data_IF_358363041055
#
_entry.id   IF_358363041055
#
_cell.length_a   1.000
_cell.length_b   1.000
_cell.length_c   1.000
_cell.angle_alpha   90.00
_cell.angle_beta   90.00
_cell.angle_gamma   90.00
#
_symmetry.space_group_name_H-M   'P 1'
#
loop_
_entity.id
_entity.type
_entity.pdbx_description
1 polymer ?
#
# COMPACT_ATOMS: atom_id res chain seq x y z
N UNK A 1 4.78 -27.34 34.09
CA UNK A 1 3.39 -26.43 34.42
C UNK A 1 2.31 -26.95 34.37
N UNK A 2 1.19 -27.17 35.03
CA UNK A 2 -0.14 -27.39 35.38
C UNK A 2 -1.34 -26.68 34.09
N UNK A 3 -1.83 -27.47 33.43
CA UNK A 3 -2.68 -27.44 32.25
C UNK A 3 -3.69 -26.25 32.63
N UNK A 4 -3.45 -25.33 33.91
CA UNK A 4 -4.57 -24.05 34.13
C UNK A 4 -4.05 -23.11 33.13
N UNK A 5 -5.03 -22.95 32.75
CA UNK A 5 -5.45 -21.67 31.64
C UNK A 5 -4.35 -21.50 30.23
N UNK A 6 -4.83 -22.12 29.68
CA UNK A 6 -4.45 -22.01 28.17
C UNK A 6 -6.02 -21.27 27.27
N UNK A 7 -5.76 -19.75 26.80
CA UNK A 7 -6.68 -19.05 26.28
C UNK A 7 -6.72 -19.14 24.88
N UNK A 8 -7.56 -19.70 24.44
CA UNK A 8 -7.87 -19.92 22.63
C UNK A 8 -8.55 -19.00 22.28
N UNK A 9 -8.47 -18.24 21.27
CA UNK A 9 -9.26 -17.03 20.38
C UNK A 9 -9.87 -18.22 18.83
N UNK A 10 -11.01 -17.66 18.79
CA UNK A 10 -11.95 -17.99 17.49
C UNK A 10 -11.78 -17.22 16.58
N UNK A 11 -11.64 -17.47 15.19
CA UNK A 11 -12.11 -17.38 13.90
C UNK A 11 -13.20 -17.23 13.54
N UNK A 12 -13.57 -16.49 12.91
CA UNK A 12 -15.63 -16.22 12.34
C UNK A 12 -15.52 -15.92 11.11
N UNK A 13 -16.35 -16.67 10.79
CA UNK A 13 -17.25 -16.32 9.18
C UNK A 13 -18.04 -15.62 8.98
N UNK A 14 -18.54 -15.53 8.55
CA UNK A 14 -20.20 -14.83 8.03
C UNK A 14 -21.38 -15.65 7.88
N UNK A 15 -22.39 -15.68 8.80
CA UNK A 15 -23.16 -16.93 7.89
C UNK A 15 -23.55 -17.35 7.45
N UNK A 16 -22.99 -16.79 5.80
CA UNK A 16 -23.86 -17.35 4.89
C UNK A 16 -22.30 -17.68 3.85
N UNK A 17 -21.80 -18.94 3.11
CA UNK A 17 -20.72 -19.05 2.83
C UNK A 17 -21.28 -18.98 1.07
N UNK A 18 -20.75 -17.96 0.43
CA UNK A 18 -21.09 -18.49 -0.85
C UNK A 18 -19.80 -17.79 -1.83
N UNK A 19 -18.79 -18.83 -2.40
CA UNK A 19 -17.96 -18.81 -3.18
C UNK A 19 -17.97 -18.18 -4.63
N UNK A 20 -18.35 -17.09 -4.28
CA UNK A 20 -18.35 -16.40 -6.13
C UNK A 20 -17.64 -15.23 -6.17
N UNK A 21 -16.30 -15.01 -6.08
CA UNK A 21 -15.76 -13.61 -6.48
C UNK A 21 -14.81 -14.11 -7.35
N UNK A 22 -14.61 -13.65 -8.84
CA UNK A 22 -13.49 -13.88 -9.79
C UNK A 22 -12.37 -13.87 -9.21
N UNK A 23 -10.96 -14.47 -9.20
CA UNK A 23 -9.07 -14.31 -8.68
C UNK A 23 -8.53 -13.51 -9.73
N UNK A 24 -9.04 -12.73 -10.87
CA UNK A 24 -8.64 -11.91 -11.24
C UNK A 24 -7.78 -10.60 -10.70
N UNK A 25 -7.60 -10.83 -9.80
CA UNK A 25 -6.38 -9.65 -9.16
C UNK A 25 -5.55 -9.97 -8.47
N UNK A 26 -5.24 -11.42 -8.64
CA UNK A 26 -4.05 -11.85 -7.73
C UNK A 26 -2.56 -12.15 -8.34
N UNK A 27 -1.41 -11.13 -8.15
CA UNK A 27 -0.31 -11.55 -8.80
C UNK A 27 0.44 -12.96 -8.03
N UNK A 28 0.10 -14.25 -8.12
CA UNK A 28 0.97 -15.08 -7.90
C UNK A 28 2.39 -14.85 -7.57
N UNK A 29 2.98 -15.65 -6.69
CA UNK A 29 4.54 -15.05 -6.55
C UNK A 29 4.64 -16.13 -7.77
N UNK A 30 5.70 -15.65 -8.10
CA UNK A 30 6.23 -16.58 -9.45
C UNK A 30 7.27 -17.66 -8.75
N UNK A 31 7.15 -18.84 -9.23
CA UNK A 31 7.48 -20.36 -8.78
C UNK A 31 8.88 -20.36 -8.29
N UNK A 32 9.49 -19.66 -6.88
CA UNK A 32 10.50 -19.91 -6.43
C UNK A 32 11.24 -18.55 -6.17
N UNK A 33 10.76 -17.45 -5.33
CA UNK A 33 11.49 -16.91 -5.30
C UNK A 33 11.56 -15.62 -3.86
N UNK A 34 10.71 -16.27 -3.13
CA UNK A 34 10.10 -15.97 -1.92
C UNK A 34 9.91 -16.85 -1.04
N UNK A 35 10.69 -16.85 0.36
CA UNK A 35 10.17 -18.29 1.39
C UNK A 35 9.26 -18.21 1.89
N UNK A 36 8.72 -19.50 1.37
CA UNK A 36 7.58 -19.75 1.48
C UNK A 36 6.86 -20.44 2.80
N UNK A 37 6.38 -19.53 3.56
CA UNK A 37 5.45 -19.46 5.17
C UNK A 37 4.35 -18.19 5.46
N UNK A 38 3.22 -18.65 5.71
CA UNK A 38 1.59 -18.16 6.18
C UNK A 38 0.42 -18.66 5.86
N UNK A 39 -0.64 -18.62 6.41
CA UNK A 39 -2.02 -18.78 5.44
C UNK A 39 -3.00 -17.37 5.53
N UNK A 40 -3.73 -17.53 4.53
CA UNK A 40 -4.96 -16.74 4.45
C UNK A 40 -5.91 -17.08 3.51
N UNK A 41 -7.50 -16.57 3.68
CA UNK A 41 -7.99 -17.21 2.97
C UNK A 41 -8.32 -15.63 1.74
N UNK A 42 -8.65 -16.44 0.41
CA UNK A 42 -8.27 -15.09 -0.54
C UNK A 42 -9.44 -14.06 -0.96
N UNK A 43 -10.86 -14.68 -0.09
CA UNK A 43 -11.56 -14.01 -0.11
C UNK A 43 -11.88 -12.88 0.91
N UNK A 44 -10.71 -12.79 1.99
CA UNK A 44 -10.82 -12.21 3.13
C UNK A 44 -9.73 -10.64 3.12
N UNK A 45 -9.28 -11.03 2.10
CA UNK A 45 -7.94 -9.69 1.50
C UNK A 45 -7.98 -8.38 1.14
N UNK A 46 -7.76 -7.70 2.00
CA UNK A 46 -7.97 -6.30 2.20
C UNK A 46 -7.22 -5.86 0.56
N UNK A 47 -7.33 -4.79 0.10
CA UNK A 47 -6.35 -4.03 -0.92
C UNK A 47 -5.00 -3.34 -0.19
N UNK A 48 -3.95 -3.55 -0.47
CA UNK A 48 -2.76 -2.97 0.47
C UNK A 48 -2.74 -1.43 -0.40
N UNK A 49 -2.32 -0.42 0.98
CA UNK A 49 -2.57 0.77 1.15
C UNK A 49 -3.91 1.24 1.55
N UNK A 50 -4.57 -0.27 1.96
CA UNK A 50 -6.22 0.47 2.66
C UNK A 50 -6.22 0.80 4.10
N UNK A 51 -6.90 2.10 3.84
CA UNK A 51 -6.71 2.74 5.44
C UNK A 51 -7.95 1.74 6.37
N UNK A 52 -8.02 0.99 7.21
CA UNK A 52 -9.01 0.41 8.11
C UNK A 52 -9.41 1.11 9.50
N UNK A 53 -10.35 1.49 9.67
CA UNK A 53 -11.04 2.41 10.17
C UNK A 53 -10.95 0.97 11.54
N UNK A 54 -10.53 1.81 12.66
CA UNK A 54 -11.33 1.07 14.26
C UNK A 54 -11.45 1.47 15.16
N UNK A 55 -13.15 0.81 15.68
CA UNK A 55 -13.96 1.87 16.41
C UNK A 55 -13.89 0.66 17.68
N UNK A 56 -13.24 1.71 18.97
CA UNK A 56 -13.56 0.54 20.22
C UNK A 56 -15.14 1.12 20.60
N UNK A 57 -16.01 -0.02 21.01
CA UNK A 57 -16.96 0.24 21.51
C UNK A 57 -17.48 0.04 23.02
N UNK A 58 -16.10 0.14 23.77
CA UNK A 58 -15.86 -0.13 24.90
C UNK A 58 -14.76 -0.04 25.21
N UNK A 59 -14.32 -0.23 26.76
CA UNK A 59 -12.87 -0.56 27.19
C UNK A 59 -12.50 0.65 27.97
N UNK A 60 -11.49 0.42 28.58
CA UNK A 60 -10.90 1.11 29.23
C UNK A 60 -9.63 2.26 28.55
N UNK A 61 -9.28 3.49 28.67
CA UNK A 61 -8.73 4.25 28.19
C UNK A 61 -6.95 3.30 27.96
N UNK A 62 -6.34 2.77 29.11
CA UNK A 62 -5.72 1.86 29.08
C UNK A 62 -5.28 0.72 28.53
N UNK A 63 -6.40 -0.11 28.46
CA UNK A 63 -6.56 -1.28 27.69
C UNK A 63 -6.66 -0.49 26.01
N UNK A 64 -7.24 -0.06 25.59
CA UNK A 64 -7.39 0.43 24.29
C UNK A 64 -5.92 1.00 23.50
N UNK A 65 -5.60 1.57 24.36
CA UNK A 65 -4.11 2.39 24.31
C UNK A 65 -2.99 1.19 24.08
N UNK A 66 -3.34 0.11 24.97
CA UNK A 66 -2.25 -1.19 24.65
C UNK A 66 -2.77 -2.10 23.30
N UNK A 67 -3.93 -2.13 23.24
CA UNK A 67 -4.53 -2.80 21.67
C UNK A 67 -3.83 -1.74 20.71
N UNK A 68 -4.31 -0.36 20.35
CA UNK A 68 -4.02 0.38 19.23
C UNK A 68 -2.13 0.14 18.83
N UNK A 69 -1.71 0.06 20.39
CA UNK A 69 0.33 0.06 20.19
C UNK A 69 0.63 -1.24 19.59
N UNK A 70 -0.24 -2.38 19.98
CA UNK A 70 0.41 -3.69 19.35
C UNK A 70 -0.80 -3.99 17.65
N UNK A 71 -1.54 -3.27 17.66
CA UNK A 71 -2.40 -3.67 16.50
C UNK A 71 -1.28 -3.14 15.17
N UNK A 72 -0.34 -2.13 15.19
CA UNK A 72 0.17 -1.14 14.80
C UNK A 72 1.20 -1.96 14.03
N UNK A 73 1.66 -2.77 15.20
CA UNK A 73 2.83 -3.95 14.48
C UNK A 73 2.95 -4.17 13.45
N UNK A 74 1.69 -4.57 12.89
CA UNK A 74 1.07 -4.63 11.71
C UNK A 74 1.40 -4.40 10.12
N UNK A 75 1.72 -2.69 10.66
CA UNK A 75 2.13 -1.92 9.72
C UNK A 75 3.14 -1.43 9.60
N UNK A 76 4.19 -2.43 10.04
CA UNK A 76 5.64 -2.17 10.19
C UNK A 76 6.31 -3.42 9.35
N UNK A 77 4.88 -3.93 8.60
CA UNK A 77 5.27 -5.19 7.62
C UNK A 77 4.40 -5.50 6.20
N UNK A 78 3.30 -4.49 6.95
CA UNK A 78 2.04 -5.02 5.78
C UNK A 78 1.95 -3.84 5.30
N UNK A 79 1.42 -3.00 4.23
CA UNK A 79 1.15 -1.65 3.42
C UNK A 79 -0.30 -1.95 3.90
N UNK A 80 -0.64 -1.46 4.90
CA UNK A 80 -2.14 -1.03 5.70
C UNK A 80 -2.15 -0.30 6.91
N UNK A 81 -3.23 0.68 7.06
CA UNK A 81 -2.80 1.48 8.13
C UNK A 81 -4.24 1.09 8.80
N UNK A 82 -4.36 0.70 10.30
CA UNK A 82 -5.22 1.46 11.14
C UNK A 82 -5.72 2.88 11.66
N UNK A 83 -6.59 3.16 11.17
CA UNK A 83 -7.01 4.67 11.88
C UNK A 83 -7.85 4.30 12.93
N UNK A 84 -7.56 4.91 13.70
CA UNK A 84 -8.57 4.37 15.30
C UNK A 84 -9.67 5.87 15.61
N UNK A 85 -10.50 5.78 15.34
CA UNK A 85 -11.30 6.78 15.37
C UNK A 85 -12.81 6.39 15.69
N UNK A 86 -13.65 7.55 15.59
CA UNK A 86 -14.90 7.05 15.97
C UNK A 86 -16.04 7.46 14.88
N UNK A 87 -15.05 6.23 13.49
CA UNK A 87 -16.10 6.23 12.11
C UNK A 87 -17.40 5.47 12.50
N UNK A 88 -18.82 6.07 12.13
CA UNK A 88 -19.87 5.08 11.74
C UNK A 88 -19.74 3.76 11.23
N UNK A 89 -18.80 4.67 9.68
CA UNK A 89 -18.49 3.11 9.02
C UNK A 89 -17.40 2.70 9.28
N UNK A 90 -16.85 2.47 10.24
CA UNK A 90 -15.39 1.67 10.98
C UNK A 90 -15.38 -0.15 10.72
N UNK A 91 -14.85 -0.52 9.63
CA UNK A 91 -14.33 -1.74 9.55
C UNK A 91 -14.52 -2.66 9.90
N UNK A 92 -13.64 -2.50 11.27
CA UNK A 92 -12.98 -3.14 12.26
C UNK A 92 -13.63 -2.47 13.84
N UNK A 93 -14.63 -3.14 14.49
CA UNK A 93 -15.50 -2.68 16.01
C UNK A 93 -14.81 -4.11 16.94
N UNK A 94 -14.53 -2.74 17.50
CA UNK A 94 -13.62 -3.89 19.16
C UNK A 94 -14.71 -3.76 20.37
N UNK A 95 -14.98 -5.09 20.96
CA UNK A 95 -15.63 -4.95 21.93
C UNK A 95 -14.42 -5.56 23.20
N UNK A 96 -14.99 -5.30 24.19
CA UNK A 96 -14.30 -6.07 25.60
C UNK A 96 -15.44 -7.10 26.59
N UNK A 97 -16.00 -7.89 25.92
CA UNK A 97 -16.97 -8.47 26.70
C UNK A 97 -16.46 -9.53 27.42
N UNK A 98 -16.03 -9.62 28.85
CA UNK A 98 -15.68 -10.63 30.03
C UNK A 98 -16.16 -11.70 29.75
N UNK A 99 -15.57 -12.84 29.53
CA UNK A 99 -15.58 -13.83 29.65
C UNK A 99 -16.29 -14.43 27.99
N UNK A 100 -16.77 -13.60 26.77
CA UNK A 100 -16.72 -13.74 26.01
C UNK A 100 -15.61 -14.74 24.94
N UNK A 101 -14.67 -14.72 25.26
CA UNK A 101 -13.84 -15.26 24.41
C UNK A 101 -13.08 -14.01 23.85
N UNK A 102 -11.98 -14.54 23.22
CA UNK A 102 -11.59 -13.55 22.13
C UNK A 102 -11.55 -13.80 20.95
N UNK A 103 -11.92 -13.29 19.87
CA UNK A 103 -12.07 -13.59 18.62
C UNK A 103 -11.99 -12.23 17.75
N UNK A 104 -11.66 -12.28 16.46
CA UNK A 104 -11.85 -11.66 15.04
C UNK A 104 -12.66 -12.26 13.46
N UNK A 105 -13.45 -11.46 13.34
CA UNK A 105 -13.79 -11.46 11.79
C UNK A 105 -12.74 -11.80 10.92
N UNK A 106 -12.82 -12.56 9.78
CA UNK A 106 -11.42 -12.64 8.64
C UNK A 106 -11.39 -11.30 7.66
N UNK A 107 -10.53 -10.57 7.91
CA UNK A 107 -10.48 -9.88 6.72
C UNK A 107 -11.66 -8.85 5.88
N UNK A 108 -11.97 -8.89 5.16
CA UNK A 108 -13.18 -7.84 4.55
C UNK A 108 -13.95 -9.18 4.54
N UNK A 109 -14.63 -10.21 5.18
CA UNK A 109 -16.00 -10.44 6.09
C UNK A 109 -16.60 -9.66 7.06
N UNK A 110 -15.15 -8.61 7.78
CA UNK A 110 -16.06 -7.73 9.05
C UNK A 110 -17.02 -6.49 7.82
N UNK A 111 -17.08 -6.40 6.72
CA UNK A 111 -18.01 -5.42 5.76
C UNK A 111 -19.19 -6.17 5.89
N UNK A 112 -19.38 -7.54 6.34
CA UNK A 112 -20.78 -8.06 6.23
C UNK A 112 -21.52 -7.93 7.18
N UNK A 113 -20.99 -7.69 8.30
CA UNK A 113 -21.27 -7.40 10.03
C UNK A 113 -21.92 -6.25 10.37
N UNK A 114 -23.11 -6.19 10.18
CA UNK A 114 -23.96 -5.21 10.68
C UNK A 114 -23.04 -3.78 11.85
N UNK A 115 -23.20 -2.75 11.39
CA UNK A 115 -22.85 -2.24 11.86
C UNK A 115 -22.98 -1.23 13.34
N UNK A 116 -24.01 -2.16 13.93
CA UNK A 116 -24.22 -2.01 15.64
C UNK A 116 -23.89 -3.17 16.25
N UNK A 117 -23.14 -4.17 15.50
CA UNK A 117 -22.64 -5.50 15.99
C UNK A 117 -20.82 -5.64 16.16
N UNK A 118 -20.02 -5.76 17.47
CA UNK A 118 -18.56 -6.06 16.72
C UNK A 118 -18.22 -7.14 16.03
N UNK A 119 -16.93 -6.60 15.69
CA UNK A 119 -16.54 -7.43 14.92
C UNK A 119 -15.19 -7.97 15.01
N UNK A 120 -14.99 -7.58 16.36
CA UNK A 120 -13.70 -8.17 17.30
C UNK A 120 -13.94 -8.01 18.42
N UNK A 121 -13.39 -9.59 19.40
CA UNK A 121 -13.54 -9.15 21.06
C UNK A 121 -12.13 -9.56 21.63
N UNK A 122 -11.86 -8.77 22.17
CA UNK A 122 -11.28 -9.27 23.66
C UNK A 122 -11.61 -9.41 24.57
N UNK A 123 -11.75 -10.52 25.24
CA UNK A 123 -12.44 -11.40 26.12
C UNK A 123 -11.82 -11.74 27.71
N UNK A 124 -10.88 -10.86 27.76
CA UNK A 124 -9.99 -11.35 29.49
C UNK A 124 -9.22 -9.85 29.09
N UNK A 125 -8.52 -9.11 28.59
CA UNK A 125 -7.67 -7.75 28.89
C UNK A 125 -8.57 -6.97 30.20
N UNK A 126 -8.02 -6.28 31.08
CA UNK A 126 -7.95 -5.37 32.33
C UNK A 126 -6.72 -4.82 32.70
N UNK A 127 -7.04 -3.43 33.08
CA UNK A 127 -6.07 -2.87 33.43
C UNK A 127 -4.57 -3.38 34.28
N UNK A 128 -4.94 -4.41 34.36
CA UNK A 128 -3.61 -5.26 35.35
C UNK A 128 -2.89 -6.58 34.27
N UNK A 129 -3.35 -6.17 33.36
CA UNK A 129 -2.68 -7.41 31.86
C UNK A 129 -1.37 -7.13 31.55
N UNK A 130 -0.66 -8.15 31.32
CA UNK A 130 0.56 -7.60 31.19
C UNK A 130 1.14 -7.56 29.19
N UNK A 131 1.98 -6.93 29.25
CA UNK A 131 2.51 -6.08 28.12
C UNK A 131 2.28 -7.62 26.63
N UNK A 132 3.16 -8.53 27.41
CA UNK A 132 3.28 -9.66 26.61
C UNK A 132 1.88 -10.54 26.28
N UNK A 133 0.63 -10.57 27.12
CA UNK A 133 -0.73 -11.08 26.75
C UNK A 133 -1.38 -10.06 26.15
N UNK A 134 -0.76 -8.50 25.94
CA UNK A 134 -1.57 -7.40 25.29
C UNK A 134 -1.01 -8.37 23.87
N UNK A 135 0.13 -7.99 23.66
CA UNK A 135 1.16 -8.51 22.29
C UNK A 135 1.09 -9.59 21.79
N UNK A 136 0.75 -10.58 22.49
CA UNK A 136 0.26 -12.15 22.10
C UNK A 136 -1.63 -12.09 21.79
N UNK A 137 -2.52 -11.94 22.32
CA UNK A 137 -3.44 -11.55 21.80
C UNK A 137 -3.89 -10.92 21.28
N UNK A 138 -3.46 -9.64 21.07
CA UNK A 138 -3.91 -8.24 20.36
C UNK A 138 -3.15 -8.21 18.83
N UNK A 139 -2.10 -8.94 18.58
CA UNK A 139 -1.48 -8.80 17.24
C UNK A 139 -1.92 -10.46 16.40
N UNK A 140 -2.65 -11.10 17.11
CA UNK A 140 -3.59 -12.16 16.82
C UNK A 140 -4.55 -11.78 16.08
N UNK A 141 -5.34 -11.21 16.90
CA UNK A 141 -6.49 -10.51 16.37
C UNK A 141 -6.93 -9.98 15.08
N UNK A 142 -5.58 -9.32 15.53
CA UNK A 142 -5.64 -8.36 13.86
C UNK A 142 -4.63 -9.08 12.97
N UNK A 143 -4.23 -9.87 13.30
CA UNK A 143 -3.51 -10.91 11.86
C UNK A 143 -5.37 -11.86 11.41
N UNK A 144 -5.61 -11.97 12.09
CA UNK A 144 -7.66 -12.43 11.58
C UNK A 144 -8.31 -11.00 10.93
N UNK A 145 -7.98 -10.34 11.58
CA UNK A 145 -8.52 -8.90 10.92
C UNK A 145 -7.76 -8.35 9.72
N UNK A 146 -6.73 -8.80 9.13
CA UNK A 146 -6.25 -9.27 7.94
C UNK A 146 -6.09 -10.08 7.34
N UNK A 147 -6.93 -11.03 7.52
CA UNK A 147 -7.30 -11.92 6.65
C UNK A 147 -6.37 -13.38 6.93
N UNK A 148 -5.80 -13.70 8.08
CA UNK A 148 -4.58 -14.57 8.66
C UNK A 148 -5.58 -15.36 9.05
N UNK A 149 -5.28 -17.13 8.82
CA UNK A 149 -5.94 -17.92 9.26
C UNK A 149 -5.32 -18.83 10.75
N UNK A 150 -5.76 -19.24 11.07
CA UNK A 150 -4.88 -20.43 12.48
C UNK A 150 -3.84 -21.33 11.23
N UNK A 151 -2.64 -21.14 11.83
CA UNK A 151 -1.14 -22.20 11.83
C UNK A 151 -1.43 -23.53 11.69
N UNK A 152 -2.63 -23.94 12.85
CA UNK A 152 -2.71 -25.38 13.25
C UNK A 152 -3.86 -26.01 11.77
N UNK A 153 -4.61 -25.09 11.48
CA UNK A 153 -5.23 -25.35 10.77
C UNK A 153 -5.03 -24.96 9.02
N UNK A 154 -3.47 -24.99 9.10
CA UNK A 154 -3.11 -24.75 7.59
C UNK A 154 -2.74 -25.94 7.14
N UNK A 155 -3.24 -26.42 5.54
CA UNK A 155 -3.13 -27.41 4.76
C UNK A 155 -2.07 -28.18 5.49
N UNK A 156 -0.90 -27.67 5.30
CA UNK A 156 0.41 -27.92 5.65
C UNK A 156 1.12 -28.89 7.52
N UNK A 157 -0.34 -28.33 8.53
CA UNK A 157 -0.04 -28.81 9.69
C UNK A 157 -0.09 -30.07 10.07
N UNK A 158 0.77 -30.89 10.38
CA UNK A 158 0.68 -32.19 10.58
C UNK A 158 0.45 -32.28 12.72
N UNK A 159 -0.37 -31.75 13.39
CA UNK A 159 -0.09 -32.24 14.52
C UNK A 159 -0.56 -33.00 15.09
N UNK A 160 0.51 -33.97 16.17
CA UNK A 160 -0.36 -35.68 16.50
C UNK A 160 -1.38 -35.36 17.27
N UNK A 161 -2.64 -34.96 17.20
CA UNK A 161 -3.52 -34.67 18.39
C UNK A 161 -3.64 -36.15 19.26
N UNK A 162 -4.02 -36.15 20.53
CA UNK A 162 -4.26 -36.96 21.45
C UNK A 162 -6.14 -36.58 21.72
N UNK A 163 -6.86 -36.61 19.91
CA UNK A 163 -8.36 -36.10 20.15
C UNK A 163 -9.44 -36.39 21.54
N UNK A 164 -9.13 -37.77 22.18
CA UNK A 164 -9.53 -37.88 22.63
C UNK A 164 -9.46 -36.90 24.33
N UNK A 165 -8.04 -36.95 24.58
CA UNK A 165 -7.63 -35.64 26.14
C UNK A 165 -8.30 -34.06 25.35
N UNK A 166 -8.10 -33.90 24.11
CA UNK A 166 -8.24 -32.92 23.73
C UNK A 166 -10.14 -32.58 23.50
N UNK A 167 -10.62 -33.20 23.26
CA UNK A 167 -11.93 -33.26 23.52
C UNK A 167 -12.52 -32.85 25.39
N UNK A 168 -12.02 -33.85 26.37
CA UNK A 168 -12.39 -33.90 27.63
C UNK A 168 -11.29 -32.32 27.97
N UNK A 169 -10.35 -31.73 27.27
CA UNK A 169 -10.05 -30.36 28.01
C UNK A 169 -10.79 -29.47 27.62
N UNK A 170 -11.21 -29.10 25.96
CA UNK A 170 -12.01 -27.96 25.67
C UNK A 170 -13.83 -28.19 25.99
N UNK A 171 -14.13 -29.34 26.28
CA UNK A 171 -15.83 -29.35 26.59
C UNK A 171 -15.50 -29.04 28.28
N UNK A 172 -14.71 -28.64 29.00
CA UNK A 172 -14.07 -28.27 30.07
C UNK A 172 -14.66 -26.56 30.26
N UNK A 173 -14.68 -26.21 31.23
CA UNK A 173 -14.78 -24.55 30.96
C UNK A 173 -13.45 -24.23 30.75
N UNK A 174 -13.46 -22.85 30.36
CA UNK A 174 -14.06 -21.56 30.03
C UNK A 174 -14.39 -21.64 28.82
N UNK A 175 -14.27 -22.71 28.05
CA UNK A 175 -15.05 -23.34 26.41
C UNK A 175 -15.78 -23.61 26.41
N UNK A 176 -16.26 -24.69 27.29
CA UNK A 176 -17.11 -25.41 26.84
C UNK A 176 -17.71 -26.09 25.88
N UNK A 177 -16.65 -26.37 25.10
CA UNK A 177 -16.96 -26.34 23.41
C UNK A 177 -17.55 -28.36 23.31
N UNK A 178 -18.75 -28.28 22.17
CA UNK A 178 -19.04 -29.50 21.70
C UNK A 178 -18.05 -30.09 21.18
N UNK A 179 -17.94 -31.20 20.99
CA UNK A 179 -17.15 -32.33 19.74
C UNK A 179 -16.91 -31.65 17.88
N UNK A 180 -18.17 -31.15 18.14
CA UNK A 180 -18.50 -30.55 16.74
C UNK A 180 -17.59 -29.44 16.43
N UNK A 181 -17.78 -28.89 17.85
CA UNK A 181 -16.97 -27.16 17.99
C UNK A 181 -15.35 -27.15 18.13
N UNK A 182 -15.05 -28.14 18.42
CA UNK A 182 -13.26 -29.00 18.50
C UNK A 182 -13.12 -29.48 17.34
N UNK A 183 -13.90 -30.53 16.55
CA UNK A 183 -13.65 -30.76 15.17
C UNK A 183 -13.87 -29.48 14.12
N UNK A 184 -14.59 -28.33 14.42
CA UNK A 184 -14.51 -27.27 13.05
C UNK A 184 -13.45 -26.01 13.80
N UNK A 185 -13.40 -25.49 14.91
CA UNK A 185 -12.28 -25.02 15.72
C UNK A 185 -10.76 -25.17 15.73
N UNK A 186 -10.79 -26.85 15.65
CA UNK A 186 -9.05 -27.24 16.12
C UNK A 186 -8.61 -28.41 15.32
N UNK A 187 -9.34 -29.16 14.61
CA UNK A 187 -9.11 -29.84 13.96
C UNK A 187 -9.12 -30.30 12.25
N UNK A 188 -10.03 -29.28 11.84
CA UNK A 188 -10.35 -28.56 10.62
C UNK A 188 -9.04 -28.06 9.86
N UNK A 189 -8.89 -28.54 8.39
CA UNK A 189 -7.93 -28.02 7.88
C UNK A 189 -8.29 -27.12 6.86
N UNK A 190 -8.34 -25.95 6.06
CA UNK A 190 -8.64 -25.69 4.80
C UNK A 190 -8.39 -26.16 3.65
N UNK A 191 -9.04 -26.37 2.76
CA UNK A 191 -8.31 -26.75 1.50
C UNK A 191 -7.91 -26.26 0.67
N UNK A 192 -6.72 -26.83 0.43
CA UNK A 192 -5.17 -26.45 -0.61
C UNK A 192 -5.31 -25.11 -1.50
N UNK A 193 -6.78 -25.13 -2.03
CA UNK A 193 -6.98 -24.54 -3.17
C UNK A 193 -7.81 -23.29 -2.85
N UNK A 194 -8.24 -23.00 -1.65
CA UNK A 194 -8.92 -22.27 -0.89
C UNK A 194 -7.80 -21.21 0.31
N UNK A 195 -6.52 -21.97 0.98
CA UNK A 195 -6.27 -20.69 1.77
C UNK A 195 -4.81 -20.75 0.18
N UNK A 196 -4.10 -19.55 0.75
CA UNK A 196 -2.29 -19.57 0.66
C UNK A 196 -2.01 -20.04 1.79
N UNK A 197 -1.11 -20.39 1.88
CA UNK A 197 -0.30 -21.23 2.86
C UNK A 197 0.70 -21.53 2.83
N UNK A 198 1.77 -21.87 3.59
CA UNK A 198 2.93 -22.45 3.51
C UNK A 198 3.15 -23.71 4.24
N UNK A 199 4.55 -24.19 4.67
CA UNK A 199 5.02 -24.74 5.60
C UNK A 199 4.54 -24.26 7.12
N UNK A 200 4.35 -25.53 7.98
CA UNK A 200 3.59 -25.28 9.42
C UNK A 200 4.82 -24.61 10.23
N UNK A 201 4.45 -23.00 10.53
CA UNK A 201 5.54 -22.24 11.52
C UNK A 201 5.30 -22.77 13.16
N UNK A 202 5.92 -23.01 13.80
CA UNK A 202 5.72 -23.18 15.28
C UNK A 202 6.01 -22.02 15.95
N UNK A 203 6.09 -20.69 15.52
CA UNK A 203 6.98 -19.89 16.35
C UNK A 203 5.86 -18.63 15.61
N UNK A 204 4.93 -19.08 14.65
CA UNK A 204 3.93 -18.18 14.31
C UNK A 204 3.03 -17.45 14.98
N UNK A 205 2.38 -16.23 15.39
CA UNK A 205 1.74 -15.25 16.21
C UNK A 205 0.34 -16.09 16.15
N UNK A 206 -0.53 -16.82 14.82
CA UNK A 206 -1.27 -16.70 14.59
C UNK A 206 -1.41 -18.61 15.41
N UNK A 207 -0.64 -19.41 15.53
CA UNK A 207 -0.47 -20.56 16.51
C UNK A 207 -0.64 -20.23 17.88
N UNK A 208 -1.71 -21.27 18.46
CA UNK A 208 -2.04 -21.65 19.77
C UNK A 208 -0.92 -22.41 20.75
N UNK A 209 -0.73 -22.10 21.47
CA UNK A 209 0.10 -22.68 22.28
C UNK A 209 -0.07 -24.25 22.44
N UNK A 210 0.18 -25.68 21.91
CA UNK A 210 -0.57 -26.78 22.17
C UNK A 210 0.72 -27.61 22.68
N UNK A 211 -0.44 -27.88 23.82
CA UNK A 211 0.20 -28.29 24.75
C UNK A 211 0.90 -29.76 24.66
N UNK A 212 1.91 -30.08 25.19
CA UNK A 212 2.49 -32.23 25.12
C UNK A 212 1.21 -33.22 25.56
N UNK A 213 0.56 -32.49 26.57
CA UNK A 213 -1.13 -32.84 27.35
C UNK A 213 -1.80 -33.32 26.31
N UNK A 214 -1.69 -32.47 24.97
CA UNK A 214 -3.00 -33.13 24.24
C UNK A 214 -2.44 -33.53 22.85
N UNK A 215 -1.11 -34.05 22.77
CA UNK A 215 -0.58 -34.75 21.91
C UNK A 215 -0.06 -35.97 22.00
N UNK A 216 0.00 -36.79 21.32
CA UNK A 216 0.79 -38.01 21.27
C UNK A 216 2.35 -37.39 20.97
N UNK A 217 3.26 -38.43 21.64
CA UNK A 217 4.35 -38.53 21.44
C UNK A 217 4.96 -37.21 22.59
N UNK A 218 6.25 -36.46 21.87
CA UNK A 218 7.25 -35.16 22.47
C UNK A 218 6.78 -34.16 21.70
N UNK A 219 5.87 -33.32 21.43
CA UNK A 219 5.38 -32.40 20.71
C UNK A 219 4.66 -31.49 21.56
N UNK A 220 5.03 -30.27 21.29
CA UNK A 220 4.42 -29.57 21.99
C UNK A 220 4.69 -27.86 21.32
N UNK A 221 4.53 -26.76 21.45
CA UNK A 221 4.93 -25.26 20.98
C UNK A 221 5.37 -24.45 21.80
N UNK A 222 6.25 -23.61 21.96
CA UNK A 222 6.06 -22.54 22.15
C UNK A 222 4.83 -21.08 22.46
N UNK A 223 4.74 -20.65 23.49
CA UNK A 223 4.04 -19.60 24.04
C UNK A 223 4.18 -18.52 22.89
N UNK A 224 4.15 -17.98 21.34
CA UNK A 224 4.61 -17.12 21.32
C UNK A 224 3.39 -15.97 21.03
N UNK A 225 4.44 -14.18 21.40
CA UNK A 225 3.81 -13.42 22.05
C UNK A 225 4.18 -12.38 20.87
N UNK A 226 5.00 -12.71 20.07
CA UNK A 226 5.52 -11.59 19.12
C UNK A 226 5.43 -12.49 17.09
N UNK A 227 5.70 -11.35 16.52
CA UNK A 227 5.50 -11.75 14.97
C UNK A 227 7.21 -12.55 14.82
N UNK A 228 6.87 -13.81 14.55
CA UNK A 228 7.47 -14.76 13.89
C UNK A 228 8.52 -13.57 12.22
N UNK A 229 9.99 -14.40 11.62
CA UNK A 229 10.12 -13.70 10.61
C UNK A 229 9.01 -14.82 9.63
N UNK A 230 8.70 -15.56 9.71
CA UNK A 230 8.02 -15.73 8.70
C UNK A 230 6.26 -15.09 8.95
N UNK A 231 5.68 -14.76 9.91
CA UNK A 231 4.82 -14.10 10.05
C UNK A 231 4.39 -12.90 9.01
N UNK A 232 6.18 -11.79 9.35
CA UNK A 232 6.45 -11.21 8.61
C UNK A 232 6.76 -10.84 7.22
N UNK A 233 7.38 -12.04 6.79
CA UNK A 233 7.50 -11.89 5.08
C UNK A 233 6.44 -12.35 4.58
N UNK A 234 5.38 -13.37 5.17
CA UNK A 234 4.35 -13.51 4.62
C UNK A 234 3.26 -12.22 4.42
N UNK A 235 2.79 -11.72 5.41
CA UNK A 235 2.41 -10.74 5.62
C UNK A 235 2.74 -8.96 5.04
N UNK A 236 4.25 -9.35 4.59
CA UNK A 236 4.60 -8.76 2.99
C UNK A 236 4.68 -8.68 1.87
N UNK A 237 4.24 -10.05 1.66
CA UNK A 237 4.10 -10.49 0.59
C UNK A 237 2.77 -10.52 0.07
N UNK A 238 1.62 -10.60 0.80
CA UNK A 238 0.34 -10.42 0.96
C UNK A 238 0.22 -8.69 0.70
N UNK A 239 0.79 -8.11 1.66
CA UNK A 239 0.95 -6.61 1.50
C UNK A 239 1.75 -5.77 1.08
N UNK A 240 2.73 -5.66 0.14
CA UNK A 240 3.63 -4.70 0.26
C UNK A 240 3.68 -3.59 0.05
N UNK A 241 4.38 -3.22 0.69
CA UNK A 241 4.97 -1.81 -0.04
C UNK A 241 5.37 -1.36 -1.45
N UNK A 242 4.79 -0.46 -2.01
CA UNK A 242 5.16 0.49 -2.93
C UNK A 242 6.52 0.40 -3.41
N UNK A 243 7.42 -0.05 -3.90
CA UNK A 243 8.91 0.57 -3.75
C UNK A 243 8.88 1.89 -4.83
N UNK A 244 8.68 3.12 -3.74
CA UNK A 244 8.60 4.35 -4.38
C UNK A 244 10.18 4.67 -4.26
N UNK A 245 10.85 4.26 -3.82
CA UNK A 245 11.82 4.40 -3.26
C UNK A 245 13.42 4.23 -3.84
N UNK A 246 12.64 4.61 -5.37
CA UNK A 246 13.48 5.36 -6.28
C UNK A 246 12.93 6.19 -7.35
N UNK A 247 11.92 7.09 -7.22
CA UNK A 247 11.21 7.91 -7.78
C UNK A 247 11.97 8.87 -8.40
N UNK A 248 13.04 9.18 -8.41
CA UNK A 248 13.90 9.82 -9.28
C UNK A 248 15.16 9.27 -9.26
N UNK A 249 15.44 9.74 -10.96
CA UNK A 249 16.75 9.78 -11.58
C UNK A 249 17.46 10.60 -12.08
N UNK A 250 19.03 10.60 -12.02
CA UNK A 250 19.91 11.59 -12.57
C UNK A 250 20.77 10.91 -13.71
N UNK A 251 21.44 11.16 -14.53
CA UNK A 251 22.08 11.03 -15.38
C UNK A 251 23.40 11.14 -15.24
N UNK A 252 23.59 11.29 -13.53
CA UNK A 252 25.08 11.26 -13.12
C UNK A 252 25.19 10.04 -12.34
N UNK A 253 24.08 9.21 -11.91
CA UNK A 253 24.08 8.47 -11.63
C UNK A 253 24.96 7.09 -12.53
N UNK A 254 24.68 6.70 -13.88
CA UNK A 254 26.09 6.35 -14.90
C UNK A 254 26.57 6.43 -15.57
N UNK A 255 26.71 8.35 -15.76
CA UNK A 255 28.11 8.88 -16.57
C UNK A 255 28.45 9.89 -15.49
N UNK A 256 29.73 10.76 -15.97
CA UNK A 256 29.96 11.68 -15.32
C UNK A 256 29.46 12.91 -16.13
N UNK A 257 29.65 14.37 -15.95
CA UNK A 257 29.15 15.39 -16.41
C UNK A 257 29.92 16.09 -17.52
N UNK A 258 31.42 15.60 -17.66
CA UNK A 258 32.27 16.02 -18.62
C UNK A 258 32.49 14.60 -19.66
N UNK A 259 31.26 13.98 -20.00
CA UNK A 259 31.06 13.30 -20.94
C UNK A 259 29.26 13.35 -20.95
N UNK A 260 29.19 14.42 -21.55
CA UNK A 260 27.52 14.68 -22.16
C UNK A 260 26.86 13.83 -23.42
N UNK A 261 26.10 13.51 -22.89
CA UNK A 261 25.15 12.68 -24.23
C UNK A 261 24.17 13.15 -24.51
N UNK A 262 23.49 13.42 -25.66
CA UNK A 262 21.90 13.67 -26.26
C UNK A 262 21.03 12.58 -25.49
N UNK A 263 21.11 11.29 -25.31
CA UNK A 263 20.28 10.65 -25.15
C UNK A 263 20.55 9.70 -23.44
N UNK A 264 20.13 10.05 -22.60
CA UNK A 264 19.94 9.20 -21.73
C UNK A 264 18.72 8.38 -20.84
N UNK A 265 18.94 7.41 -21.12
CA UNK A 265 17.48 6.59 -20.50
C UNK A 265 17.85 5.42 -19.14
N UNK A 266 17.55 4.68 -18.49
CA UNK A 266 17.45 4.03 -17.42
C UNK A 266 16.34 3.20 -17.69
N UNK A 267 16.32 1.79 -17.50
CA UNK A 267 15.01 0.65 -16.95
C UNK A 267 14.92 1.06 -15.47
N UNK A 268 13.44 0.76 -15.32
CA UNK A 268 12.85 1.19 -14.28
C UNK A 268 12.27 -0.24 -13.46
N UNK A 269 12.31 -1.33 -12.59
CA UNK A 269 11.05 -2.06 -12.82
C UNK A 269 10.27 -1.58 -11.72
N UNK A 270 8.95 -2.57 -11.73
CA UNK A 270 7.68 -2.14 -10.81
C UNK A 270 8.10 -3.21 -9.89
N UNK A 271 8.35 -3.27 -8.94
CA UNK A 271 8.39 -4.23 -7.66
C UNK A 271 7.39 -3.94 -6.55
N UNK A 272 6.39 -5.11 -6.13
CA UNK A 272 5.60 -5.32 -7.42
C UNK A 272 5.22 -5.46 -9.11
N UNK A 273 5.73 -6.36 -9.94
CA UNK A 273 4.77 -5.52 -10.87
C UNK A 273 3.16 -5.35 -10.89
N UNK A 274 2.88 -4.06 -11.80
CA UNK A 274 1.29 -3.99 -11.77
C UNK A 274 0.66 -4.82 -12.59
N UNK A 275 -0.88 -5.29 -12.21
CA UNK A 275 -1.38 -6.34 -12.77
C UNK A 275 -1.90 -5.40 -14.51
N UNK A 276 -1.52 -4.26 -14.48
CA UNK A 276 -1.66 -3.68 -15.65
C UNK A 276 -1.11 -2.88 -16.07
N UNK A 277 -0.40 -2.22 -17.27
CA UNK A 277 0.40 -0.70 -17.16
C UNK A 277 -0.51 0.29 -16.47
N UNK A 278 0.70 0.96 -15.64
CA UNK A 278 0.62 1.97 -15.13
C UNK A 278 0.18 3.70 -15.78
N UNK A 279 -0.34 4.30 -15.60
CA UNK A 279 0.34 5.87 -16.20
C UNK A 279 1.54 6.33 -15.05
N UNK A 280 1.92 6.95 -15.92
CA UNK A 280 3.53 7.69 -15.67
C UNK A 280 3.21 9.32 -15.75
N UNK A 281 3.24 10.23 -14.36
CA UNK A 281 3.53 11.28 -14.87
C UNK A 281 4.98 11.69 -14.76
N UNK A 282 6.05 12.18 -15.50
CA UNK A 282 6.83 12.71 -15.00
C UNK A 282 7.31 13.99 -15.15
N UNK A 283 8.44 14.44 -14.05
CA UNK A 283 8.75 15.77 -14.31
C UNK A 283 10.56 16.04 -14.20
N UNK A 284 10.87 17.10 -14.18
CA UNK A 284 12.42 17.75 -14.27
C UNK A 284 12.29 17.65 -13.00
N UNK A 285 13.85 17.46 -12.40
CA UNK A 285 14.05 17.85 -10.90
C UNK A 285 15.64 18.71 -11.00
N UNK A 286 16.42 18.46 -12.07
CA UNK A 286 17.68 18.90 -11.98
C UNK A 286 18.13 19.09 -13.51
N UNK A 287 18.72 20.25 -13.93
CA UNK A 287 19.11 20.49 -15.25
C UNK A 287 20.64 20.98 -15.01
N UNK A 288 22.07 20.54 -15.35
CA UNK A 288 23.02 21.48 -15.99
C UNK A 288 23.01 21.33 -17.74
N UNK A 289 23.09 22.36 -18.32
CA UNK A 289 23.15 22.68 -19.77
C UNK A 289 24.14 23.45 -20.29
N UNK A 290 24.56 23.44 -21.64
CA UNK A 290 25.20 24.56 -21.90
C UNK A 290 24.66 25.52 -22.16
N UNK A 291 25.11 26.58 -22.37
CA UNK A 291 24.40 28.42 -22.57
C UNK A 291 24.76 28.76 -24.34
N UNK A 292 25.36 27.68 -24.89
CA UNK A 292 26.46 28.19 -26.23
C UNK A 292 25.30 27.83 -27.19
N UNK A 293 24.49 27.23 -27.37
CA UNK A 293 23.61 26.39 -27.77
C UNK A 293 21.52 26.65 -27.29
N UNK A 294 21.09 26.46 -28.28
CA UNK A 294 19.24 26.47 -27.23
C UNK A 294 19.01 25.00 -26.96
N UNK A 295 18.35 25.81 -25.56
CA UNK A 295 18.22 25.26 -24.10
C UNK A 295 17.30 23.76 -24.71
N UNK A 296 17.57 22.52 -24.96
CA UNK A 296 16.45 21.62 -25.25
C UNK A 296 16.80 20.62 -25.09
N UNK A 297 15.88 20.41 -23.59
CA UNK A 297 15.88 18.78 -22.76
C UNK A 297 14.24 18.71 -22.77
N UNK A 298 13.87 17.01 -22.46
CA UNK A 298 12.48 15.94 -22.17
C UNK A 298 12.84 15.33 -21.56
N UNK A 299 11.95 15.08 -20.32
CA UNK A 299 12.05 14.00 -19.69
C UNK A 299 10.34 13.37 -19.85
N UNK A 300 10.35 12.19 -20.00
CA UNK A 300 9.32 11.42 -20.49
C UNK A 300 9.69 9.45 -20.20
N UNK A 301 8.50 8.99 -19.81
CA UNK A 301 8.54 7.56 -19.49
C UNK A 301 8.03 7.02 -20.82
N UNK A 302 9.09 6.06 -21.48
CA UNK A 302 8.71 5.34 -22.71
C UNK A 302 8.72 3.78 -21.96
N UNK A 303 7.92 3.06 -23.11
CA UNK A 303 7.83 1.29 -23.08
C UNK A 303 7.22 1.09 -21.14
N UNK A 304 5.72 1.45 -21.40
CA UNK A 304 5.05 1.47 -20.17
C UNK A 304 4.84 -0.07 -19.91
N UNK A 305 4.98 -1.05 -19.13
CA UNK A 305 4.53 -2.10 -19.05
C UNK A 305 3.87 -2.93 -17.41
N UNK A 306 3.43 -3.81 -16.95
CA UNK A 306 3.22 -4.11 -15.91
C UNK A 306 4.39 -4.63 -15.43
N UNK A 307 5.71 -4.55 -15.92
CA UNK A 307 6.84 -5.10 -15.23
C UNK A 307 7.62 -3.68 -14.60
N UNK A 308 7.95 -2.98 -15.51
CA UNK A 308 8.44 -1.61 -15.18
C UNK A 308 8.18 -0.82 -16.67
N UNK A 309 9.16 0.41 -16.87
CA UNK A 309 9.14 1.36 -17.72
C UNK A 309 10.81 1.75 -18.17
N UNK A 310 10.82 2.48 -19.01
CA UNK A 310 11.97 3.82 -19.43
C UNK A 310 12.14 4.72 -19.06
N UNK A 311 12.77 5.01 -18.12
CA UNK A 311 12.66 6.84 -18.05
C UNK A 311 13.79 7.50 -18.69
N UNK A 312 13.67 8.52 -19.03
CA UNK A 312 14.62 9.28 -20.49
C UNK A 312 14.61 10.81 -19.71
N UNK A 313 15.89 11.24 -20.22
CA UNK A 313 16.13 12.80 -19.95
C UNK A 313 17.13 13.13 -21.06
N UNK A 314 16.38 13.63 -22.27
CA UNK A 314 16.99 13.29 -23.28
C UNK A 314 17.39 15.03 -23.91
N UNK A 315 18.69 15.25 -24.28
CA UNK A 315 18.62 16.47 -25.39
C UNK A 315 18.47 16.35 -26.98
N UNK A 316 18.86 17.45 -27.58
CA UNK A 316 18.54 16.71 -29.04
C UNK A 316 19.17 18.35 -29.97
N UNK A 317 20.10 18.06 -31.19
CA UNK A 317 20.57 18.49 -31.74
C UNK A 317 21.50 18.98 -31.59
N UNK A 318 22.08 20.24 -31.50
CA UNK A 318 23.93 20.85 -31.36
C UNK A 318 23.50 20.86 -29.86
N UNK A 319 22.60 20.76 -29.14
CA UNK A 319 22.50 21.21 -27.18
C UNK A 319 23.43 20.20 -26.66
N UNK A 320 24.37 20.70 -25.46
CA UNK A 320 25.27 19.82 -24.74
C UNK A 320 24.47 19.68 -23.34
N UNK A 321 24.18 18.78 -23.28
CA UNK A 321 23.95 18.81 -21.90
C UNK A 321 24.49 17.83 -20.93
N UNK A 322 24.81 18.68 -19.57
CA UNK A 322 25.96 18.06 -18.48
C UNK A 322 25.52 17.16 -17.94
N UNK A 323 24.38 17.48 -17.14
CA UNK A 323 23.33 16.46 -16.45
C UNK A 323 21.94 17.19 -16.73
N UNK A 324 20.80 16.23 -16.57
CA UNK A 324 19.85 16.05 -15.99
C UNK A 324 19.23 14.83 -14.94
N UNK A 325 17.90 15.35 -14.51
CA UNK A 325 17.34 14.27 -13.65
C UNK A 325 15.73 14.87 -13.83
N UNK A 326 14.93 13.50 -13.59
CA UNK A 326 13.67 12.99 -13.70
C UNK A 326 13.22 12.66 -12.59
N UNK A 327 11.81 12.86 -12.27
CA UNK A 327 11.14 11.99 -10.99
C UNK A 327 9.44 11.70 -11.98
N UNK A 328 9.45 11.00 -10.58
CA UNK A 328 7.80 10.44 -11.68
C UNK A 328 7.09 10.22 -10.04
N UNK A 329 5.37 9.90 -10.86
CA UNK A 329 4.36 9.78 -9.84
C UNK A 329 3.76 8.72 -10.67
N UNK A 330 3.69 6.99 -9.91
CA UNK A 330 2.95 6.41 -10.83
C UNK A 330 1.34 6.40 -10.21
N UNK A 331 0.38 5.85 -11.21
CA UNK A 331 -0.69 5.88 -11.20
C UNK A 331 -1.38 4.45 -11.54
N UNK A 332 -1.82 3.47 -11.00
CA UNK A 332 -2.93 2.13 -11.13
C UNK A 332 -3.62 2.28 -12.21
N UNK A 333 -3.44 1.45 -13.27
CA UNK A 333 -4.75 1.68 -13.79
C UNK A 333 -6.51 1.64 -13.65
N UNK A 334 -6.15 1.04 -12.09
CA UNK A 334 -7.33 0.81 -11.08
C UNK A 334 -7.36 1.84 -10.30
N UNK A 335 -6.56 3.19 -10.03
CA UNK A 335 -6.43 4.03 -9.16
C UNK A 335 -7.72 4.74 -9.66
N UNK A 336 -8.70 5.17 -9.24
CA UNK A 336 -10.01 6.13 -9.06
C UNK A 336 -9.61 7.68 -8.66
N UNK A 337 -8.70 7.60 -7.63
CA UNK A 337 -8.39 8.63 -7.21
C UNK A 337 -7.92 9.78 -7.92
N UNK A 338 -7.05 9.48 -8.39
CA UNK A 338 -5.74 10.39 -9.61
C UNK A 338 -5.73 10.49 -10.60
N UNK A 339 -5.65 11.45 -11.47
CA UNK A 339 -5.94 11.63 -12.74
C UNK A 339 -4.54 12.25 -12.97
N UNK A 340 -3.75 11.67 -14.20
CA UNK A 340 -2.94 12.24 -14.77
C UNK A 340 -2.67 12.73 -16.24
N UNK A 341 -2.03 13.31 -16.97
CA UNK A 341 -1.44 13.72 -18.61
C UNK A 341 -0.40 14.65 -18.68
N UNK A 342 -0.70 14.55 -20.06
CA UNK A 342 0.67 15.62 -20.32
C UNK A 342 -0.44 16.77 -20.73
N UNK A 343 0.72 18.17 -21.04
CA UNK A 343 0.27 18.93 -22.70
C UNK A 343 1.64 19.17 -23.35
N UNK A 344 1.60 19.60 -24.16
CA UNK A 344 2.62 19.99 -25.33
C UNK A 344 2.23 20.95 -25.93
N UNK A 345 3.14 21.97 -25.54
CA UNK A 345 2.75 23.75 -26.82
C UNK A 345 2.61 23.38 -28.21
N UNK A 346 3.05 22.10 -28.64
CA UNK A 346 3.37 22.11 -30.07
C UNK A 346 1.61 21.24 -30.43
N UNK A 347 0.77 20.96 -29.36
CA UNK A 347 -0.47 20.79 -29.37
C UNK A 347 -1.38 21.89 -30.32
N UNK A 348 -0.84 23.04 -29.86
CA UNK A 348 -1.71 24.14 -30.46
C UNK A 348 -0.96 24.85 -31.20
N UNK A 349 0.46 24.82 -31.83
CA UNK A 349 0.79 25.48 -32.79
C UNK A 349 2.35 24.55 -33.54
N UNK A 350 2.52 24.88 -34.43
CA UNK A 350 4.45 24.20 -34.88
C UNK A 350 5.26 25.25 -34.11
N UNK A 351 6.51 24.48 -33.76
CA UNK A 351 7.91 25.01 -33.15
C UNK A 351 8.21 26.22 -33.44
N UNK A 352 8.20 26.48 -34.76
CA UNK A 352 8.73 28.21 -35.25
C UNK A 352 7.83 28.76 -35.21
N UNK A 353 6.42 29.19 -34.49
CA UNK A 353 5.56 30.08 -34.13
C UNK A 353 5.57 30.41 -33.07
N UNK A 354 6.57 30.60 -31.79
CA UNK A 354 7.19 31.01 -30.75
C UNK A 354 6.18 31.72 -30.29
N UNK A 355 4.86 31.33 -29.23
CA UNK A 355 3.66 32.38 -28.38
C UNK A 355 4.38 32.41 -27.01
N UNK A 356 4.16 33.60 -26.42
CA UNK A 356 4.32 33.33 -24.45
C UNK A 356 3.50 33.22 -24.17
N UNK A 357 1.97 32.63 -24.14
CA UNK A 357 1.08 32.41 -23.58
C UNK A 357 0.40 31.26 -23.89
N UNK A 358 0.58 30.36 -23.59
CA UNK A 358 0.13 28.77 -24.02
C UNK A 358 -0.45 27.97 -22.96
N UNK A 359 -2.32 27.97 -23.44
CA UNK A 359 -3.32 27.51 -22.13
C UNK A 359 -4.50 26.84 -23.36
N UNK A 360 -4.10 25.41 -22.65
CA UNK A 360 -5.39 24.78 -23.20
C UNK A 360 -6.33 24.40 -21.97
N UNK A 361 -7.30 24.07 -22.42
CA UNK A 361 -8.49 23.25 -21.19
C UNK A 361 -8.03 21.70 -21.17
N UNK A 362 -7.89 21.05 -19.97
CA UNK A 362 -7.34 19.69 -19.83
C UNK A 362 -9.14 19.52 -19.22
N UNK A 363 -9.77 18.44 -19.62
CA UNK A 363 -11.18 17.64 -19.37
C UNK A 363 -10.70 16.53 -18.59
N UNK A 364 -11.04 16.28 -17.15
CA UNK A 364 -10.87 15.16 -16.27
C UNK A 364 -11.71 13.87 -17.31
N UNK A 365 -10.62 12.67 -17.10
CA UNK A 365 -11.62 11.65 -17.73
C UNK A 365 -12.85 11.06 -16.51
N UNK A 366 -12.69 11.55 -15.66
CA UNK A 366 -13.73 11.40 -14.27
C UNK A 366 -13.77 12.52 -13.40
N UNK A 367 -15.30 13.12 -13.41
CA UNK A 367 -15.59 14.68 -12.49
C UNK A 367 -14.94 13.92 -10.87
N UNK A 368 -14.82 15.12 -10.49
CA UNK A 368 -13.86 15.10 -8.88
C UNK A 368 -15.53 15.34 -8.53
N UNK A 369 -15.67 15.03 -7.07
CA UNK A 369 -17.00 15.51 -6.29
C UNK A 369 -16.74 16.92 -5.85
N UNK A 370 -15.50 17.93 -5.77
CA UNK A 370 -15.18 19.14 -5.58
C UNK A 370 -14.05 19.54 -6.49
N UNK A 371 -13.62 20.84 -6.76
CA UNK A 371 -12.61 21.01 -7.73
C UNK A 371 -11.13 20.24 -6.61
N UNK A 372 -10.46 19.75 -7.25
CA UNK A 372 -9.43 19.08 -7.11
C UNK A 372 -8.11 19.51 -6.47
N UNK A 373 -7.21 19.12 -5.83
CA UNK A 373 -5.72 20.19 -6.29
C UNK A 373 -5.07 19.13 -7.14
N UNK A 374 -4.31 20.33 -8.16
CA UNK A 374 -3.82 19.79 -9.47
C UNK A 374 -2.47 20.54 -9.15
N UNK A 375 -1.25 19.55 -9.33
CA UNK A 375 -0.17 19.57 -10.12
C UNK A 375 0.46 19.68 -10.84
N UNK A 376 1.17 21.00 -11.77
CA UNK A 376 1.79 20.58 -13.14
C UNK A 376 2.98 20.41 -13.12
N UNK A 377 3.94 19.81 -13.76
CA UNK A 377 5.03 19.70 -13.98
C UNK A 377 5.99 19.74 -14.90
N UNK A 378 6.74 20.47 -15.34
CA UNK A 378 7.46 20.48 -16.55
C UNK A 378 8.40 19.45 -16.49
N UNK A 379 8.28 19.40 -18.03
CA UNK A 379 8.85 17.89 -18.23
C UNK A 379 9.94 18.18 -19.57
N UNK A 380 9.59 19.21 -20.40
CA UNK A 380 10.76 19.39 -21.46
C UNK A 380 10.60 21.14 -22.27
N UNK A 381 11.50 21.35 -22.63
CA UNK A 381 11.55 22.84 -23.51
C UNK A 381 12.62 23.05 -24.12
N UNK A 382 12.29 23.86 -25.55
CA UNK A 382 13.25 24.50 -26.49
C UNK A 382 13.14 25.70 -26.34
N UNK A 383 14.25 26.84 -25.80
CA UNK A 383 14.52 27.88 -25.77
C UNK A 383 15.62 28.67 -26.11
N UNK A 384 15.42 29.80 -26.79
CA UNK A 384 16.61 30.01 -27.84
C UNK A 384 17.97 30.62 -27.36
N UNK A 385 19.13 29.99 -27.48
CA UNK A 385 20.57 30.85 -26.76
C UNK A 385 20.47 32.41 -26.72
N UNK A 386 20.18 32.71 -27.46
CA UNK A 386 20.30 34.45 -27.64
C UNK A 386 19.18 35.18 -27.07
N UNK A 387 18.13 34.79 -26.33
CA UNK A 387 17.47 34.93 -25.55
C UNK A 387 17.94 34.65 -23.55
N UNK A 388 17.01 35.30 -22.91
CA UNK A 388 16.48 34.98 -21.49
C UNK A 388 16.10 33.94 -21.19
N UNK A 389 15.79 33.13 -20.38
CA UNK A 389 15.45 31.98 -20.22
C UNK A 389 14.23 31.91 -19.04
N UNK A 390 12.84 32.36 -19.50
CA UNK A 390 12.08 32.91 -18.49
C UNK A 390 10.78 31.53 -18.39
N UNK A 391 10.29 30.67 -18.12
CA UNK A 391 9.19 29.56 -18.52
C UNK A 391 8.28 29.36 -16.94
N UNK A 392 7.42 29.30 -16.82
CA UNK A 392 6.09 29.26 -15.65
C UNK A 392 5.37 27.84 -16.32
N UNK A 393 5.41 26.96 -15.65
CA UNK A 393 3.95 26.04 -15.64
C UNK A 393 3.29 26.13 -14.39
N UNK A 394 1.72 26.51 -15.03
CA UNK A 394 0.84 26.54 -13.69
C UNK A 394 -0.46 25.88 -14.22
N UNK A 395 -1.27 25.86 -12.85
CA UNK A 395 -3.11 25.47 -13.16
C UNK A 395 -3.26 26.55 -13.17
N UNK A 396 -4.68 27.34 -13.69
CA UNK A 396 -6.15 27.78 -12.87
C UNK A 396 -7.49 27.54 -13.88
N UNK A 397 -8.27 28.15 -13.26
CA UNK A 397 -9.80 27.76 -13.47
C UNK A 397 -10.03 26.22 -13.32
N UNK A 398 -9.81 25.76 -11.97
CA UNK A 398 -9.90 24.30 -11.63
C UNK A 398 -10.95 23.91 -11.04
N UNK A 399 -11.56 23.41 -11.61
CA UNK A 399 -13.04 22.81 -11.24
C UNK A 399 -13.44 21.26 -10.85
N UNK A 400 -14.39 20.95 -10.56
CA UNK A 400 -14.42 19.57 -10.91
C UNK A 400 -14.50 18.54 -12.04
N UNK A 401 -14.44 19.23 -12.95
CA UNK A 401 -14.72 18.42 -14.87
C UNK A 401 -13.36 19.19 -15.24
N UNK A 402 -12.50 20.05 -14.87
CA UNK A 402 -11.46 19.87 -15.53
C UNK A 402 -10.71 21.36 -15.07
N UNK A 403 -9.29 21.61 -15.45
CA UNK A 403 -8.39 22.94 -15.24
C UNK A 403 -7.97 23.88 -16.61
N UNK A 404 -7.37 24.60 -16.40
CA UNK A 404 -6.51 25.29 -17.55
C UNK A 404 -5.03 24.99 -17.37
N UNK A 405 -4.37 24.53 -18.28
CA UNK A 405 -3.02 24.50 -17.59
C UNK A 405 -2.47 25.48 -18.80
N UNK A 406 -1.14 25.47 -18.32
CA UNK A 406 -0.44 26.92 -18.67
C UNK A 406 1.02 26.63 -18.75
N UNK A 407 2.04 26.90 -20.12
CA UNK A 407 2.90 26.71 -20.48
C UNK A 407 4.03 27.72 -20.84
N UNK A 408 4.08 28.98 -20.09
CA UNK A 408 3.89 30.68 -20.66
C UNK A 408 5.46 30.96 -19.91
N UNK A 409 5.94 31.75 -20.84
CA UNK A 409 7.30 32.35 -20.97
C UNK A 409 6.69 34.52 -21.05
N UNK A 410 8.05 35.32 -20.93
CA UNK A 410 7.82 36.99 -20.75
C UNK A 410 8.99 37.44 -21.29
N UNK A 411 9.23 38.63 -21.28
CA UNK A 411 10.04 39.72 -21.49
C UNK A 411 10.34 39.60 -22.89
N UNK A 412 11.58 38.96 -22.63
CA UNK A 412 12.61 38.90 -24.15
C UNK A 412 13.55 37.21 -24.50
N UNK A 413 12.13 36.48 -23.56
CA UNK A 413 12.42 34.91 -24.07
C UNK A 413 11.56 34.30 -24.45
N UNK A 414 12.35 33.60 -25.38
CA UNK A 414 11.76 32.94 -26.43
C UNK A 414 11.48 31.46 -26.37
N UNK A 415 10.57 30.85 -26.17
CA UNK A 415 9.93 29.59 -26.18
C UNK A 415 9.62 28.83 -27.45
N UNK A 416 10.22 27.75 -28.14
CA UNK A 416 9.98 27.43 -29.47
C UNK A 416 9.01 25.76 -28.68
N UNK A 417 9.38 25.55 -27.71
CA UNK A 417 8.11 24.13 -27.45
C UNK A 417 7.94 24.26 -26.03
N UNK A 418 7.48 23.41 -24.74
CA UNK A 418 7.69 23.59 -23.59
C UNK A 418 6.40 22.55 -23.27
N UNK A 419 6.66 21.70 -22.52
CA UNK A 419 6.01 20.63 -22.68
C UNK A 419 5.76 20.25 -20.53
N UNK A 420 4.75 20.01 -20.01
CA UNK A 420 4.30 19.23 -18.98
C UNK A 420 3.08 17.81 -18.32
N UNK A 421 3.92 17.77 -17.24
CA UNK A 421 2.96 17.13 -16.33
C UNK A 421 1.88 17.32 -15.81
N UNK A 422 0.87 16.55 -15.54
CA UNK A 422 -0.37 17.00 -14.64
C UNK A 422 -0.74 15.79 -13.83
N UNK A 423 -1.29 16.15 -12.84
CA UNK A 423 -1.42 15.22 -11.44
C UNK A 423 -2.70 15.63 -10.82
N UNK A 424 -3.99 15.36 -11.13
CA UNK A 424 -5.13 15.97 -10.38
C UNK A 424 -5.58 14.67 -9.39
N UNK A 425 -5.71 15.43 -7.99
CA UNK A 425 -5.93 14.37 -6.68
C UNK A 425 -7.08 15.01 -5.70
N UNK A 426 -8.27 14.53 -5.07
CA UNK A 426 -8.91 14.90 -3.91
C UNK A 426 -8.52 16.02 -3.09
N UNK A 427 -9.43 17.24 -3.13
CA UNK A 427 -8.35 18.34 -2.34
C UNK A 427 -8.47 18.14 -0.77
N UNK A 428 -9.37 16.96 -0.42
CA UNK A 428 -9.39 16.76 1.14
C UNK A 428 -8.34 15.33 1.39
N UNK A 429 -7.89 14.30 0.08
CA UNK A 429 -7.22 13.65 0.15
C UNK A 429 -6.20 13.65 1.33
N UNK A 430 -5.56 12.77 2.76
CA UNK A 430 -4.88 13.10 3.51
C UNK A 430 -3.37 12.61 3.17
N UNK A 431 -2.37 13.33 3.98
CA UNK A 431 -1.11 12.24 3.94
C UNK A 431 -0.52 12.98 2.40
N UNK A 432 -1.01 13.78 1.71
CA UNK A 432 -0.19 14.14 0.58
C UNK A 432 -0.04 16.07 0.61
N UNK A 433 0.97 16.25 -0.07
CA UNK A 433 1.09 17.52 0.03
C UNK A 433 2.08 17.96 -1.29
N UNK A 434 1.01 19.09 -1.66
CA UNK A 434 1.72 19.76 -3.20
C UNK A 434 1.63 21.46 -2.61
N UNK A 435 2.58 21.55 -3.50
CA UNK A 435 3.47 23.33 -3.51
C UNK A 435 3.61 23.33 -4.81
N UNK A 436 4.42 25.24 -5.08
CA UNK A 436 4.71 25.67 -5.93
C UNK A 436 6.38 25.83 -5.41
N UNK A 437 7.10 25.67 -6.68
CA UNK A 437 8.62 26.27 -6.84
C UNK A 437 8.47 27.29 -7.65
N UNK A 438 9.51 28.55 -6.81
CA UNK A 438 9.42 29.81 -7.63
C UNK A 438 10.81 30.30 -7.56
N UNK A 439 11.95 30.48 -8.18
CA UNK A 439 12.92 30.94 -8.10
C UNK A 439 12.87 32.55 -8.60
N UNK A 440 12.06 32.75 -8.27
CA UNK A 440 11.52 34.40 -9.27
C UNK A 440 11.63 35.10 -7.36
N UNK A 441 11.06 34.39 -6.17
CA UNK A 441 11.30 35.26 -5.45
C UNK A 441 12.64 35.59 -4.30
N UNK A 442 13.41 36.59 -4.10
CA UNK A 442 14.57 36.52 -3.63
C UNK A 442 13.91 36.11 -1.91
N UNK A 443 15.05 35.80 -1.58
CA UNK A 443 14.69 35.39 -0.36
C UNK A 443 15.45 36.89 0.23
N UNK A 444 14.45 38.20 0.45
CA UNK A 444 14.98 39.29 1.40
C UNK A 444 15.14 38.39 2.52
N UNK A 445 16.86 37.98 3.09
CA UNK A 445 17.39 37.85 3.98
C UNK A 445 18.07 39.07 4.49
#
# INVERSE_FOLDING_TARGET
>A
MTMKNTRICVERLPPDNDSKLPPSNLVLPALGSGPSQLAMDKSAYWRPGTQLHVLFLSGSTFVKNKVKFFAQIWEKYANIDFVFDDSANAQIRISFVVGGGSWSYLGRHNLQIPSDQPTMNFGWFDDNSTDEEFSRTTIHEFGHALGCIHEHMSPAASIPWDKPKVYAYFGGPPNNWSKEDVDQNLFNKYAVSAAYYTEFDPLSIMLYRISNDLTMGDFETPNNTVLSSTDKMFIHSLYPEQTRNMARFSTQDFRLPSNPKLLNATQVNFEPKYPEPPAIAVGLTELDISKEFNVRIKAYADRVTQSGFVIHADSWADTVLFSAGAAWFEVASTDTEFQIGHFDTLELRPWNEAEQQNTKRIIFENSFTKPPKVVVWLQGFDMDKHKCWKIAVHASNISSEGFDVHIDTWGESQLYSGSASWIAYPADKTGIVSGVVDSSTSQDQ
#
